data_IF_950674526619
#
_entry.id   IF_950674526619
#
_cell.length_a   1.000
_cell.length_b   1.000
_cell.length_c   1.000
_cell.angle_alpha   90.00
_cell.angle_beta   90.00
_cell.angle_gamma   90.00
#
_symmetry.space_group_name_H-M   'P 1'
#
loop_
_entity.id
_entity.type
_entity.pdbx_description
1 polymer ?
#
# COMPACT_ATOMS: atom_id res chain seq x y z
N UNK A 1 50.12 44.90 -4.05
CA UNK A 1 50.62 43.95 -2.71
C UNK A 1 49.03 43.67 -2.41
N UNK A 2 48.42 44.39 -1.59
CA UNK A 2 46.55 44.04 -1.26
C UNK A 2 46.04 43.09 -2.28
N UNK A 3 45.87 42.99 -3.36
CA UNK A 3 45.28 42.49 -3.94
C UNK A 3 45.94 41.17 -4.57
N UNK A 4 46.90 40.83 -4.77
CA UNK A 4 47.64 39.42 -4.48
C UNK A 4 47.15 38.63 -3.40
N UNK A 5 47.92 39.49 -2.40
CA UNK A 5 47.08 38.52 -0.98
C UNK A 5 45.81 38.41 -0.44
N UNK A 6 44.95 38.89 -1.50
CA UNK A 6 43.43 38.62 -1.48
C UNK A 6 43.61 37.33 -2.87
N UNK A 7 43.91 37.26 -3.76
CA UNK A 7 43.84 36.60 -4.79
C UNK A 7 44.44 35.29 -3.94
N UNK A 8 45.65 34.94 -3.44
CA UNK A 8 46.33 34.18 -2.82
C UNK A 8 45.40 33.84 -1.94
N UNK A 9 44.72 33.57 -0.60
CA UNK A 9 43.73 33.80 0.09
C UNK A 9 42.57 32.78 -0.39
N UNK A 10 41.78 33.64 -1.53
CA UNK A 10 40.85 32.66 -2.38
C UNK A 10 41.23 31.67 -2.83
N UNK A 11 42.39 31.71 -3.33
CA UNK A 11 43.07 30.54 -3.90
C UNK A 11 42.98 29.54 -3.36
N UNK A 12 43.66 29.64 -1.89
CA UNK A 12 43.89 28.52 -0.76
C UNK A 12 42.82 28.06 -0.07
N UNK A 13 41.50 28.44 -0.28
CA UNK A 13 40.24 28.04 -0.15
C UNK A 13 39.70 27.14 -0.85
N UNK A 14 40.27 26.97 -2.54
CA UNK A 14 39.39 26.49 -3.29
C UNK A 14 39.34 25.21 -2.87
N UNK A 15 40.53 24.03 -2.08
CA UNK A 15 40.68 22.83 -2.26
C UNK A 15 39.89 22.06 -0.70
N UNK A 16 39.58 23.13 -0.08
CA UNK A 16 38.50 23.23 0.90
C UNK A 16 37.30 22.94 0.59
N UNK A 17 36.63 24.15 -0.06
CA UNK A 17 35.89 23.89 -1.27
C UNK A 17 35.34 22.97 -1.95
N UNK A 18 36.32 22.37 -2.56
CA UNK A 18 36.55 20.90 -3.41
C UNK A 18 36.39 19.49 -2.69
N UNK A 19 36.83 19.49 -1.49
CA UNK A 19 36.63 18.55 -0.71
C UNK A 19 35.11 18.80 -0.55
N UNK A 20 34.78 20.10 0.27
CA UNK A 20 33.46 19.79 0.55
C UNK A 20 32.51 19.61 -0.25
N UNK A 21 32.46 19.66 -1.50
CA UNK A 21 31.83 19.22 -3.16
C UNK A 21 31.92 17.76 -3.32
N UNK A 22 33.10 17.34 -2.50
CA UNK A 22 33.50 15.54 -3.17
C UNK A 22 32.36 14.91 -2.11
N UNK A 23 32.50 15.26 -1.27
CA UNK A 23 31.60 14.80 0.29
C UNK A 23 29.96 15.06 0.09
N UNK A 24 29.73 16.15 -0.65
CA UNK A 24 28.04 16.76 -0.67
C UNK A 24 27.86 15.36 -1.91
N UNK A 25 28.46 15.35 -2.94
CA UNK A 25 28.34 14.58 -3.72
C UNK A 25 28.40 12.88 -4.01
N UNK A 26 29.56 12.05 -3.01
CA UNK A 26 29.14 11.33 -2.30
C UNK A 26 28.10 10.72 -1.33
N UNK A 27 27.74 11.86 -0.47
CA UNK A 27 26.55 12.01 0.11
C UNK A 27 25.11 12.31 -0.72
N UNK A 28 25.28 12.50 -1.91
CA UNK A 28 23.82 11.99 -2.49
C UNK A 28 23.78 10.90 -3.52
N UNK A 29 24.90 9.98 -3.64
CA UNK A 29 25.34 8.93 -4.47
C UNK A 29 24.83 8.03 -3.26
N UNK A 30 24.85 8.19 -1.93
CA UNK A 30 24.43 7.11 -0.76
C UNK A 30 23.32 7.30 -0.87
N UNK A 31 22.38 8.71 -0.37
CA UNK A 31 21.30 8.89 -0.61
C UNK A 31 20.45 8.44 -1.87
N UNK A 32 20.58 8.33 -3.09
CA UNK A 32 20.47 7.71 -4.12
C UNK A 32 20.55 6.33 -4.03
N UNK A 33 20.94 5.78 -3.47
CA UNK A 33 21.42 3.90 -3.68
C UNK A 33 20.57 3.71 -2.49
N UNK A 34 20.53 4.45 -1.21
CA UNK A 34 19.33 4.10 -0.51
C UNK A 34 17.83 4.05 -0.92
N UNK A 35 17.88 5.42 -1.92
CA UNK A 35 16.63 5.26 -2.17
C UNK A 35 16.00 4.66 -2.99
N UNK A 36 17.02 4.00 -4.34
CA UNK A 36 16.49 2.75 -5.15
C UNK A 36 16.84 1.38 -4.20
N UNK A 37 17.09 1.34 -2.66
CA UNK A 37 16.85 0.15 -2.30
C UNK A 37 15.51 0.07 -1.60
N UNK A 38 14.98 0.53 -1.13
CA UNK A 38 13.82 1.17 -0.40
C UNK A 38 12.36 0.90 -1.69
N UNK A 39 12.76 1.14 -2.54
CA UNK A 39 11.89 1.66 -3.53
C UNK A 39 11.93 -0.57 -3.91
N UNK A 40 12.76 -0.92 -4.45
CA UNK A 40 12.82 -2.38 -4.58
C UNK A 40 12.21 -2.96 -3.58
N UNK A 41 12.88 -2.57 -2.78
CA UNK A 41 11.74 -3.40 -1.52
C UNK A 41 10.53 -3.68 -1.60
N UNK A 42 10.09 -1.91 -1.79
CA UNK A 42 8.72 -1.91 -2.04
C UNK A 42 7.81 -2.99 -3.42
N UNK A 43 8.50 -2.40 -4.73
CA UNK A 43 8.42 -3.13 -5.60
C UNK A 43 8.34 -4.57 -5.27
N UNK A 44 8.94 -5.83 -4.71
CA UNK A 44 8.70 -6.35 -4.22
C UNK A 44 7.59 -7.56 -3.66
N UNK A 45 6.97 -6.34 -2.54
CA UNK A 45 6.12 -6.52 -1.99
C UNK A 45 4.84 -6.57 -2.63
N UNK A 46 3.86 -7.94 -1.85
CA UNK A 46 2.83 -8.17 -3.22
C UNK A 46 1.53 -7.14 -3.46
N UNK A 47 1.35 -6.21 -2.48
CA UNK A 47 0.47 -4.88 -2.78
C UNK A 47 0.88 -3.81 -3.37
N UNK A 48 2.44 -3.66 -3.98
CA UNK A 48 2.34 -2.98 -5.26
C UNK A 48 1.86 -3.54 -6.13
N UNK A 49 1.63 -2.12 -6.57
CA UNK A 49 1.80 -0.60 -6.69
C UNK A 49 0.07 -0.33 -6.42
N UNK A 50 -0.23 -0.83 -5.61
CA UNK A 50 -1.37 -0.51 -4.71
C UNK A 50 -1.72 0.86 -4.52
N UNK A 51 -2.65 2.09 -4.17
CA UNK A 51 -2.65 3.23 -3.68
C UNK A 51 -3.01 3.00 -2.26
N UNK A 52 -3.09 3.76 -0.97
CA UNK A 52 -4.09 3.12 0.18
C UNK A 52 -5.44 3.12 0.43
N UNK A 53 -5.89 3.91 -0.54
CA UNK A 53 -7.36 4.47 -0.52
C UNK A 53 -7.75 2.68 -1.44
N UNK A 54 -7.38 2.21 -2.21
CA UNK A 54 -7.53 1.52 -2.84
C UNK A 54 -8.03 -0.07 -2.09
N UNK A 55 -6.97 -0.31 -1.17
CA UNK A 55 -6.49 -1.31 -0.34
C UNK A 55 -7.50 -0.82 0.95
N UNK A 56 -7.68 0.13 1.16
CA UNK A 56 -9.37 0.05 2.09
C UNK A 56 -10.51 -0.35 1.65
N UNK A 57 -10.57 -0.05 0.26
CA UNK A 57 -11.95 -0.62 -0.31
C UNK A 57 -11.66 -1.72 -0.34
N UNK A 58 -10.43 -2.57 -0.85
CA UNK A 58 -10.38 -4.08 -0.88
C UNK A 58 -10.56 -4.65 0.43
N UNK A 59 -10.19 -4.01 1.68
CA UNK A 59 -10.71 -4.53 3.00
C UNK A 59 -12.15 -4.26 3.06
N UNK A 60 -12.72 -3.62 3.05
CA UNK A 60 -14.05 -3.42 3.22
C UNK A 60 -15.12 -3.72 2.42
N UNK A 61 -14.85 -4.26 0.97
CA UNK A 61 -15.23 -5.00 0.20
C UNK A 61 -15.55 -6.69 0.59
N UNK A 62 -14.24 -7.18 1.34
CA UNK A 62 -14.49 -8.24 1.93
C UNK A 62 -15.22 -8.06 3.51
N UNK A 63 -16.62 -7.68 3.13
CA UNK A 63 -18.03 -7.72 3.94
C UNK A 63 -18.38 -9.18 3.66
N UNK A 64 -18.98 -10.25 4.63
CA UNK A 64 -19.53 -10.70 4.63
C UNK A 64 -21.07 -10.93 4.27
N UNK A 65 -21.71 -11.06 3.37
CA UNK A 65 -23.22 -11.31 2.91
C UNK A 65 -23.85 -11.09 4.32
N UNK A 66 -24.98 -10.41 4.66
CA UNK A 66 -25.25 -10.06 5.90
C UNK A 66 -26.88 -10.03 5.72
N UNK A 67 -27.23 -10.80 4.84
CA UNK A 67 -28.58 -11.47 4.81
C UNK A 67 -28.85 -12.70 4.22
N UNK A 68 -29.02 -14.02 4.79
CA UNK A 68 -29.93 -15.25 4.94
C UNK A 68 -31.21 -14.26 4.10
N UNK A 69 -31.36 -14.63 3.18
CA UNK A 69 -32.82 -14.14 2.40
C UNK A 69 -33.77 -14.62 3.17
N UNK A 70 -34.95 -14.04 4.32
CA UNK A 70 -35.90 -14.66 4.95
C UNK A 70 -36.82 -15.40 4.10
N UNK A 71 -36.92 -15.27 3.00
CA UNK A 71 -37.27 -15.98 1.89
C UNK A 71 -37.13 -17.18 1.95
N UNK A 72 -35.85 -18.03 2.20
CA UNK A 72 -35.36 -19.29 2.01
C UNK A 72 -35.85 -20.25 3.60
N UNK A 73 -36.38 -19.84 4.65
CA UNK A 73 -36.49 -19.75 5.43
C UNK A 73 -38.02 -19.89 5.54
N UNK A 74 -39.01 -19.12 5.61
CA UNK A 74 -40.06 -19.09 5.17
C UNK A 74 -40.63 -19.99 4.31
N UNK A 75 -39.93 -20.54 3.02
CA UNK A 75 -40.79 -21.65 2.14
C UNK A 75 -40.59 -22.87 2.91
N UNK A 76 -39.85 -23.25 3.49
CA UNK A 76 -40.17 -24.69 4.24
C UNK A 76 -40.94 -24.85 5.03
N UNK A 77 -40.97 -23.09 5.87
CA UNK A 77 -42.31 -22.98 6.45
C UNK A 77 -43.96 -23.31 6.31
N UNK A 78 -43.61 -22.44 5.13
CA UNK A 78 -44.96 -22.29 4.71
C UNK A 78 -45.98 -23.73 4.20
N UNK A 79 -44.87 -24.40 3.24
CA UNK A 79 -45.19 -26.31 3.76
C UNK A 79 -45.48 -26.90 4.41
N UNK A 80 -45.11 -26.91 5.62
CA UNK A 80 -45.19 -27.47 6.97
C UNK A 80 -46.79 -27.54 7.37
N UNK A 81 -47.18 -26.22 7.26
CA UNK A 81 -48.61 -25.55 7.86
C UNK A 81 -49.65 -25.53 6.44
N UNK A 82 -49.00 -25.98 5.44
CA UNK A 82 -49.90 -26.32 4.04
C UNK A 82 -50.20 -27.96 4.22
N UNK A 83 -49.42 -28.61 4.39
CA UNK A 83 -49.31 -30.59 5.00
C UNK A 83 -50.50 -30.64 6.10
N UNK A 84 -50.01 -29.89 7.02
CA UNK A 84 -50.73 -29.92 8.37
C UNK A 84 -52.73 -29.64 8.72
N UNK A 85 -52.41 -28.48 7.49
CA UNK A 85 -54.32 -28.34 7.28
C UNK A 85 -55.01 -29.01 6.16
N UNK A 86 -53.98 -29.57 5.20
CA UNK A 86 -54.35 -30.75 4.66
C UNK A 86 -54.90 -32.02 5.09
N UNK A 87 -53.55 -32.29 6.10
CA UNK A 87 -54.13 -33.27 7.16
C UNK A 87 -55.06 -33.07 8.12
N UNK A 88 -54.99 -32.30 8.47
CA UNK A 88 -56.46 -31.47 9.16
C UNK A 88 -58.19 -31.40 8.42
N UNK A 89 -58.12 -31.21 6.97
CA UNK A 89 -58.95 -31.41 6.57
C UNK A 89 -59.34 -32.69 5.93
N UNK A 90 -58.59 -33.79 5.63
CA UNK A 90 -58.26 -35.18 5.19
C UNK A 90 -58.97 -36.29 6.43
N UNK A 91 -58.49 -35.93 8.25
CA UNK A 91 -58.84 -36.29 9.09
C UNK A 91 -60.44 -37.24 9.14
N UNK A 92 -61.17 -36.64 9.02
CA UNK A 92 -62.80 -37.33 9.04
C UNK A 92 -62.84 -37.77 7.77
N UNK A 93 -62.34 -37.99 6.60
CA UNK A 93 -62.39 -39.23 5.48
C UNK A 93 -61.89 -40.64 5.26
N UNK A 94 -60.57 -40.54 5.86
CA UNK A 94 -60.05 -42.14 5.99
C UNK A 94 -59.14 -41.99 6.51
N UNK A 95 -58.61 -42.60 7.44
CA UNK A 95 -57.78 -43.08 8.47
C UNK A 95 -56.18 -42.96 7.91
N UNK A 96 -56.23 -43.52 6.53
CA UNK A 96 -54.97 -44.15 6.31
C UNK A 96 -53.77 -43.01 5.77
N UNK A 97 -54.57 -42.22 4.88
CA UNK A 97 -54.12 -41.00 4.32
C UNK A 97 -53.46 -39.82 5.62
N UNK A 98 -54.29 -39.95 6.19
CA UNK A 98 -53.52 -38.87 7.39
C UNK A 98 -52.15 -39.23 8.62
N UNK A 99 -51.98 -40.63 8.27
CA UNK A 99 -50.64 -41.24 9.07
C UNK A 99 -49.95 -40.89 8.01
N UNK A 100 -50.04 -40.80 6.58
CA UNK A 100 -49.06 -40.53 5.88
C UNK A 100 -48.26 -39.22 5.40
N UNK A 101 -49.55 -38.31 5.53
CA UNK A 101 -49.51 -36.30 5.73
C UNK A 101 -48.66 -36.44 6.87
N UNK A 102 -48.93 -37.34 8.08
CA UNK A 102 -48.23 -36.89 9.35
C UNK A 102 -46.94 -37.50 9.46
N UNK A 103 -46.28 -38.17 9.05
CA UNK A 103 -44.91 -39.15 8.28
C UNK A 103 -44.25 -38.16 7.13
N UNK A 104 -45.04 -37.67 6.54
CA UNK A 104 -44.69 -36.71 5.66
C UNK A 104 -43.96 -35.09 5.79
N UNK A 105 -45.19 -34.89 6.90
CA UNK A 105 -44.95 -33.80 7.30
C UNK A 105 -43.34 -34.19 8.26
N UNK A 106 -43.34 -34.79 9.28
CA UNK A 106 -42.46 -35.14 9.95
C UNK A 106 -41.03 -35.32 9.58
N UNK A 107 -40.92 -36.18 7.96
CA UNK A 107 -39.98 -36.09 7.53
C UNK A 107 -39.64 -34.64 6.85
N UNK A 108 -40.31 -33.87 6.54
CA UNK A 108 -40.09 -32.26 6.00
C UNK A 108 -39.53 -31.42 7.52
N UNK A 109 -39.67 -31.93 8.28
CA UNK A 109 -39.18 -31.17 9.64
C UNK A 109 -37.79 -31.00 9.61
N UNK A 110 -37.81 -32.16 9.73
CA UNK A 110 -36.22 -33.30 9.98
C UNK A 110 -35.20 -32.59 8.52
N UNK A 111 -35.95 -32.83 7.67
CA UNK A 111 -34.79 -31.97 6.68
C UNK A 111 -34.64 -30.74 6.50
N UNK A 112 -35.97 -29.96 7.17
CA UNK A 112 -35.77 -27.97 7.56
C UNK A 112 -34.69 -28.18 8.52
N UNK A 113 -35.09 -28.77 9.68
CA UNK A 113 -33.69 -28.66 10.49
C UNK A 113 -32.50 -29.00 10.27
N UNK A 114 -32.41 -29.92 9.76
CA UNK A 114 -31.03 -30.73 9.28
C UNK A 114 -30.46 -29.67 8.12
N UNK A 115 -31.23 -29.16 6.71
CA UNK A 115 -30.97 -27.83 5.96
C UNK A 115 -30.53 -26.38 6.87
N UNK A 116 -30.96 -26.19 8.22
CA UNK A 116 -31.57 -25.13 8.57
C UNK A 116 -29.54 -25.36 8.86
N UNK A 117 -29.47 -26.26 10.11
CA UNK A 117 -28.16 -26.57 10.42
C UNK A 117 -27.20 -26.42 10.15
N UNK A 118 -26.65 -26.47 8.40
CA UNK A 118 -25.98 -27.24 7.83
C UNK A 118 -25.67 -25.82 6.88
N UNK A 119 -26.79 -24.89 6.42
CA UNK A 119 -26.80 -23.37 6.37
C UNK A 119 -25.99 -22.89 7.31
N UNK A 120 -26.66 -22.75 8.60
CA UNK A 120 -25.83 -21.58 10.12
C UNK A 120 -24.08 -22.38 10.14
N UNK A 121 -23.95 -23.71 9.98
CA UNK A 121 -22.54 -24.18 9.77
C UNK A 121 -21.67 -23.08 8.60
N UNK A 122 -22.35 -23.49 7.27
CA UNK A 122 -21.70 -22.91 6.17
C UNK A 122 -21.68 -21.05 5.98
N UNK A 123 -22.83 -20.52 6.88
CA UNK A 123 -22.32 -18.93 7.10
C UNK A 123 -21.29 -18.89 8.04
N UNK A 124 -21.33 -19.68 9.05
CA UNK A 124 -20.42 -19.28 9.91
C UNK A 124 -18.90 -19.70 9.82
N UNK A 125 -18.82 -20.51 8.70
CA UNK A 125 -17.32 -20.52 7.82
C UNK A 125 -16.75 -19.82 6.67
N UNK A 126 -18.27 -19.35 6.22
CA UNK A 126 -17.77 -18.01 5.47
C UNK A 126 -17.55 -16.66 6.08
N UNK A 127 -18.27 -16.60 7.07
CA UNK A 127 -17.82 -15.40 7.97
C UNK A 127 -16.43 -15.42 8.65
N UNK A 128 -15.92 -16.58 9.59
CA UNK A 128 -14.72 -17.00 10.14
C UNK A 128 -13.82 -16.57 8.42
N UNK A 129 -14.31 -17.58 7.41
CA UNK A 129 -12.94 -17.58 5.94
C UNK A 129 -12.94 -15.60 5.87
N UNK A 130 -14.01 -14.88 5.76
CA UNK A 130 -14.10 -13.94 5.29
C UNK A 130 -13.58 -12.54 6.59
N UNK A 131 -13.31 -13.29 7.69
CA UNK A 131 -12.58 -11.97 8.75
C UNK A 131 -11.27 -12.85 8.76
N UNK A 132 -10.69 -14.01 9.16
CA UNK A 132 -9.49 -14.11 8.18
C UNK A 132 -8.60 -13.75 7.03
N UNK A 133 -9.20 -13.39 6.02
CA UNK A 133 -8.78 -12.86 4.95
C UNK A 133 -8.78 -11.53 5.18
N UNK A 134 -9.79 -11.07 5.91
CA UNK A 134 -9.63 -9.11 5.98
C UNK A 134 -8.17 -8.77 7.21
N UNK A 135 -8.05 -9.86 8.15
CA UNK A 135 -7.36 -9.80 8.86
C UNK A 135 -5.97 -9.98 8.38
N UNK A 136 -5.56 -10.66 7.52
CA UNK A 136 -4.24 -11.34 6.57
C UNK A 136 -3.91 -10.12 5.75
N UNK A 137 -4.90 -9.31 5.32
CA UNK A 137 -4.83 -8.14 4.12
C UNK A 137 -4.45 -6.75 5.29
N UNK A 138 -5.43 -6.55 6.39
CA UNK A 138 -4.52 -5.59 7.38
C UNK A 138 -3.59 -5.62 7.73
N UNK A 139 -2.91 -6.99 8.08
CA UNK A 139 -1.43 -7.13 7.80
C UNK A 139 -0.49 -6.77 6.77
N UNK A 140 -0.80 -7.27 6.05
CA UNK A 140 -0.33 -6.91 5.19
C UNK A 140 0.02 -5.73 4.64
N UNK A 141 -1.26 -4.63 4.68
CA UNK A 141 -1.43 -3.55 4.82
C UNK A 141 -0.67 -3.21 5.55
N UNK A 142 -0.47 -2.95 7.38
CA UNK A 142 0.10 -2.52 7.90
C UNK A 142 1.84 -2.67 7.94
N UNK A 143 2.29 -3.29 7.01
CA UNK A 143 3.69 -3.95 7.21
C UNK A 143 4.02 -2.80 5.77
N UNK A 144 3.09 -2.89 4.42
CA UNK A 144 3.37 -2.11 3.24
C UNK A 144 3.16 -0.62 3.60
N UNK A 145 2.45 -0.08 4.20
CA UNK A 145 2.18 1.40 4.34
C UNK A 145 3.63 2.07 5.27
N UNK A 146 4.35 1.64 5.92
CA UNK A 146 5.66 2.03 6.60
C UNK A 146 6.87 1.60 5.48
N UNK A 147 7.01 0.77 4.52
CA UNK A 147 7.84 0.67 3.75
C UNK A 147 7.76 1.75 2.72
N UNK A 148 5.96 1.82 2.23
CA UNK A 148 5.98 3.05 1.30
C UNK A 148 6.59 4.17 1.61
N UNK A 149 6.44 4.76 3.03
CA UNK A 149 6.55 6.18 3.77
C UNK A 149 8.08 6.44 3.79
N UNK A 150 8.96 4.94 4.04
CA UNK A 150 10.53 4.79 3.96
C UNK A 150 10.84 4.80 2.32
N UNK A 151 10.36 4.70 1.62
CA UNK A 151 10.68 4.88 0.04
C UNK A 151 10.53 6.48 -0.12
N UNK A 152 9.27 6.88 0.05
CA UNK A 152 8.73 8.41 0.36
C UNK A 152 9.44 9.42 0.46
N UNK A 153 10.23 8.92 1.58
CA UNK A 153 11.00 9.82 2.36
C UNK A 153 12.05 9.59 2.24
N UNK A 154 13.20 8.21 1.97
CA UNK A 154 14.55 8.26 1.09
C UNK A 154 14.56 8.92 -0.57
N UNK A 155 13.36 8.85 -0.96
CA UNK A 155 13.10 9.17 -2.54
C UNK A 155 13.47 11.02 -2.45
N UNK A 156 12.49 11.50 -1.55
CA UNK A 156 12.68 13.03 -1.00
C UNK A 156 14.16 13.26 -0.59
N UNK A 157 14.92 12.46 0.34
CA UNK A 157 16.23 12.86 0.99
C UNK A 157 17.05 12.92 -0.35
N UNK A 158 17.13 11.58 -1.16
CA UNK A 158 18.07 12.04 -2.28
C UNK A 158 17.78 13.52 -3.09
N UNK A 159 16.54 13.35 -3.33
CA UNK A 159 16.41 14.72 -4.12
C UNK A 159 17.01 16.06 -3.35
N UNK A 160 17.23 15.76 -2.13
CA UNK A 160 17.40 17.22 -0.93
C UNK A 160 19.02 17.53 -1.49
N UNK A 161 19.79 15.92 -1.67
CA UNK A 161 21.14 16.00 -1.44
C UNK A 161 21.31 16.01 -2.68
N UNK A 162 20.83 15.66 -3.71
CA UNK A 162 20.93 15.85 -5.35
C UNK A 162 21.04 17.57 -5.81
N UNK A 163 19.71 18.59 -5.39
CA UNK A 163 19.99 19.80 -5.21
C UNK A 163 20.66 20.28 -4.77
N UNK A 164 21.29 20.10 -3.27
CA UNK A 164 22.30 20.56 -2.24
C UNK A 164 23.91 20.32 -3.38
N UNK A 165 24.19 19.28 -3.50
CA UNK A 165 25.31 18.88 -4.44
C UNK A 165 25.25 19.78 -5.45
N UNK A 166 24.10 19.60 -6.52
CA UNK A 166 24.40 20.88 -7.53
C UNK A 166 24.44 22.47 -7.46
N UNK A 167 23.56 22.74 -6.43
CA UNK A 167 24.05 24.01 -5.70
C UNK A 167 25.80 24.52 -5.22
N UNK A 168 26.14 23.27 -4.56
CA UNK A 168 27.19 23.61 -4.49
C UNK A 168 28.55 23.61 -5.72
N UNK A 169 28.05 22.99 -6.72
CA UNK A 169 28.97 22.55 -8.00
C UNK A 169 29.03 24.09 -8.48
N UNK A 170 27.64 24.84 -8.84
CA UNK A 170 27.48 26.09 -9.43
C UNK A 170 27.97 26.71 -8.82
N UNK A 171 28.18 27.01 -7.21
CA UNK A 171 28.45 27.83 -6.59
C UNK A 171 29.81 27.93 -6.82
N UNK A 172 31.08 26.80 -6.59
CA UNK A 172 31.99 26.67 -6.74
C UNK A 172 32.59 26.97 -8.38
N UNK A 173 31.93 26.59 -9.48
CA UNK A 173 32.18 27.12 -10.98
C UNK A 173 32.09 28.80 -10.69
N UNK A 174 31.07 29.17 -10.49
CA UNK A 174 31.37 30.84 -10.21
C UNK A 174 32.14 31.26 -9.78
N UNK A 175 32.77 30.95 -8.52
CA UNK A 175 34.36 31.26 -8.11
C UNK A 175 35.29 31.48 -8.92
N UNK A 176 35.08 30.33 -9.18
CA UNK A 176 36.64 30.13 -10.09
C UNK A 176 36.76 30.51 -11.64
N UNK A 177 35.42 30.88 -11.77
CA UNK A 177 35.02 31.76 -13.52
C UNK A 177 35.97 33.36 -12.49
N UNK A 178 34.82 33.60 -11.23
CA UNK A 178 35.47 35.07 -10.88
C UNK A 178 36.95 35.14 -10.59
N UNK A 179 37.43 33.87 -10.45
CA UNK A 179 38.78 34.02 -9.94
C UNK A 179 39.85 34.10 -10.93
N UNK A 180 39.36 33.00 -12.17
CA UNK A 180 40.02 33.41 -13.53
C UNK A 180 40.10 35.31 -14.09
N UNK A 181 38.85 35.40 -13.93
CA UNK A 181 38.54 36.80 -14.28
C UNK A 181 39.88 37.83 -13.40
N UNK A 182 39.62 37.64 -12.02
CA UNK A 182 40.44 38.45 -11.69
C UNK A 182 42.18 38.29 -11.92
N UNK A 183 42.45 36.91 -12.38
CA UNK A 183 43.57 36.48 -12.63
C UNK A 183 44.04 37.21 -13.92
N UNK A 184 43.44 37.18 -14.77
CA UNK A 184 42.98 37.14 -15.95
C UNK A 184 43.41 38.98 -16.31
N UNK A 185 42.86 39.43 -15.29
CA UNK A 185 43.37 41.21 -15.16
C UNK A 185 44.68 41.62 -15.06
N UNK A 186 44.98 40.95 -13.88
CA UNK A 186 46.44 41.02 -13.20
C UNK A 186 47.98 40.31 -14.24
N UNK A 187 47.23 39.43 -14.79
CA UNK A 187 48.35 38.52 -15.67
C UNK A 187 47.80 38.18 -17.15
N UNK A 188 47.79 39.55 -17.99
CA UNK A 188 46.75 38.74 -18.87
C UNK A 188 47.92 37.73 -19.94
N UNK A 189 48.87 37.78 -20.54
CA UNK A 189 49.27 37.03 -21.13
C UNK A 189 50.21 35.80 -20.77
N UNK A 190 49.57 35.14 -19.25
CA UNK A 190 49.31 34.22 -18.43
C UNK A 190 48.22 33.54 -18.17
N UNK A 191 47.33 34.27 -18.43
CA UNK A 191 45.76 33.31 -18.34
C UNK A 191 45.86 32.73 -19.16
N UNK A 192 45.09 31.41 -18.91
CA UNK A 192 44.74 30.63 -20.42
C UNK A 192 43.08 30.62 -20.86
N UNK A 193 43.29 30.33 -22.00
CA UNK A 193 42.11 30.35 -22.70
C UNK A 193 40.52 29.98 -21.92
N UNK A 194 39.82 31.17 -21.63
CA UNK A 194 38.43 30.49 -21.37
C UNK A 194 37.85 29.65 -22.07
N UNK A 195 37.58 28.53 -22.56
CA UNK A 195 36.91 27.67 -23.11
C UNK A 195 37.04 26.65 -21.97
N UNK A 196 35.39 26.69 -21.43
CA UNK A 196 34.86 25.24 -21.19
C UNK A 196 33.01 26.18 -21.66
#
# INVERSE_FOLDING_TARGET
DSSLTLLEGQAAALPGELSALTEKRSAAEEAAHTAQQARNALEQHPLYPAAEPELRQRAEAIQPDRTPSLLLVLFPASLIVVAAALAFLFRAQQPLPFWLFIGMAGLGMIATLFAARSRRQAIVERHKYAETQRAALETQIAEYLPLRQQADEAAEAARRAEVSAADSEDACRRRLRDLLTQVRVFAPAAAPPLGI
#
